data_IF_790535506313
#
_entry.id   IF_790535506313
#
_cell.length_a   1.000
_cell.length_b   1.000
_cell.length_c   1.000
_cell.angle_alpha   90.00
_cell.angle_beta   90.00
_cell.angle_gamma   90.00
#
_symmetry.space_group_name_H-M   'P 1'
#
loop_
_entity.id
_entity.type
_entity.pdbx_description
1 polymer ?
#
# COMPACT_ATOMS: atom_id res chain seq x y z
N UNK A 1 -22.08 16.59 11.86
CA UNK A 1 -22.74 16.95 11.19
C UNK A 1 -21.38 16.12 9.39
N UNK A 2 -21.87 15.51 8.85
CA UNK A 2 -21.40 15.12 7.54
C UNK A 2 -20.23 14.44 8.70
N UNK A 3 -20.26 12.61 9.07
CA UNK A 3 -19.78 11.81 9.07
C UNK A 3 -19.40 11.58 7.59
N UNK A 4 -18.87 11.30 6.59
CA UNK A 4 -18.05 10.86 5.42
C UNK A 4 -18.03 9.19 6.18
N UNK A 5 -19.36 8.55 5.76
CA UNK A 5 -19.80 7.24 6.35
C UNK A 5 -18.86 6.49 4.83
N UNK A 6 -18.44 5.49 5.23
CA UNK A 6 -17.79 4.61 3.90
C UNK A 6 -18.48 4.81 2.58
N UNK A 7 -20.15 4.14 2.39
CA UNK A 7 -20.93 4.44 1.48
C UNK A 7 -20.68 5.77 0.37
N UNK A 8 -20.80 7.34 1.11
CA UNK A 8 -20.24 8.27 0.03
C UNK A 8 -18.62 8.29 -0.54
N UNK A 9 -17.76 8.20 0.36
CA UNK A 9 -16.58 7.56 -0.01
C UNK A 9 -16.06 6.96 -1.08
N UNK A 10 -17.14 5.69 -1.38
CA UNK A 10 -16.80 4.92 -2.42
C UNK A 10 -17.50 5.39 -3.65
N UNK A 11 -18.75 6.32 -3.33
CA UNK A 11 -19.62 6.65 -4.90
C UNK A 11 -18.74 7.63 -5.33
N UNK A 12 -17.36 8.70 -4.31
CA UNK A 12 -16.18 9.57 -5.25
C UNK A 12 -14.97 9.18 -5.32
N UNK A 13 -14.80 7.39 -4.90
CA UNK A 13 -14.14 6.43 -5.42
C UNK A 13 -14.25 6.31 -6.98
N UNK A 14 -15.51 6.25 -6.95
CA UNK A 14 -16.04 5.40 -8.55
C UNK A 14 -16.07 6.44 -9.36
N UNK A 15 -16.22 7.54 -8.79
CA UNK A 15 -16.70 9.14 -9.81
C UNK A 15 -14.28 9.15 -10.46
N UNK A 16 -13.89 9.15 -9.33
CA UNK A 16 -12.44 9.32 -9.58
C UNK A 16 -11.59 8.57 -10.43
N UNK A 17 -12.31 6.78 -10.30
CA UNK A 17 -11.58 6.53 -11.58
C UNK A 17 -12.51 6.22 -12.47
N UNK A 18 -13.35 6.64 -12.52
CA UNK A 18 -13.99 6.88 -14.40
C UNK A 18 -13.33 8.43 -14.96
N UNK A 19 -12.89 9.32 -13.83
CA UNK A 19 -12.62 10.64 -14.90
C UNK A 19 -10.72 10.25 -14.80
N UNK A 20 -10.08 9.22 -13.99
CA UNK A 20 -8.68 9.16 -14.11
C UNK A 20 -8.05 7.97 -14.69
N UNK A 21 -9.36 7.03 -15.38
CA UNK A 21 -9.18 5.70 -15.30
C UNK A 21 -8.31 5.09 -14.38
N UNK A 22 -9.03 3.43 -14.15
CA UNK A 22 -8.48 2.69 -13.32
C UNK A 22 -7.17 2.71 -13.79
N UNK A 23 -5.97 2.73 -15.11
CA UNK A 23 -5.09 2.51 -15.45
C UNK A 23 -3.90 3.59 -14.65
N UNK A 24 -4.59 5.12 -14.81
CA UNK A 24 -3.59 6.10 -14.07
C UNK A 24 -3.79 6.19 -12.56
N UNK A 25 -5.31 5.25 -11.84
CA UNK A 25 -4.83 5.36 -10.71
C UNK A 25 -4.13 3.63 -10.05
N UNK A 26 -3.54 2.58 -10.61
CA UNK A 26 -2.99 1.51 -10.63
C UNK A 26 -1.66 1.50 -10.72
N UNK A 27 -1.06 2.74 -11.34
CA UNK A 27 0.05 3.00 -11.79
C UNK A 27 0.76 3.90 -10.91
N UNK A 28 -0.07 5.14 -10.13
CA UNK A 28 0.46 5.85 -9.22
C UNK A 28 0.32 5.42 -7.40
N UNK A 29 -0.66 4.02 -7.61
CA UNK A 29 -0.96 3.24 -6.53
C UNK A 29 0.11 2.09 -6.16
N UNK A 30 0.75 1.58 -7.42
CA UNK A 30 1.73 0.64 -7.84
C UNK A 30 2.99 1.43 -6.89
N UNK A 31 3.30 2.70 -7.48
CA UNK A 31 4.49 3.86 -7.10
C UNK A 31 4.37 3.66 -5.37
N UNK A 32 3.48 4.85 -5.19
CA UNK A 32 3.21 4.99 -3.56
C UNK A 32 3.23 3.38 -2.64
N UNK A 33 2.23 2.44 -2.96
CA UNK A 33 2.29 0.98 -2.52
C UNK A 33 3.56 0.76 -2.35
N UNK A 34 4.68 0.51 -3.03
CA UNK A 34 6.08 0.19 -2.70
C UNK A 34 7.03 0.86 -2.12
N UNK A 35 6.91 2.04 -2.49
CA UNK A 35 7.40 3.27 -1.45
C UNK A 35 6.94 3.18 -0.02
N UNK A 36 5.69 2.71 0.22
CA UNK A 36 5.31 3.01 1.69
C UNK A 36 5.39 1.39 1.93
N UNK A 37 5.79 0.47 1.31
CA UNK A 37 5.98 -0.94 1.73
C UNK A 37 7.38 -0.98 2.32
N UNK A 38 8.61 -0.73 1.38
CA UNK A 38 9.99 -0.44 1.45
C UNK A 38 9.70 0.18 3.24
N UNK A 39 8.81 1.60 2.96
CA UNK A 39 9.12 2.19 4.14
C UNK A 39 8.90 1.76 5.52
N UNK A 40 7.24 0.84 5.62
CA UNK A 40 7.37 -0.01 6.27
C UNK A 40 7.97 -1.10 6.73
N UNK A 41 8.84 -1.73 6.06
CA UNK A 41 10.07 -2.59 6.39
C UNK A 41 11.07 -1.98 7.17
N UNK A 42 11.80 -0.85 6.73
CA UNK A 42 12.82 -0.55 7.28
C UNK A 42 12.67 0.10 8.39
N UNK A 43 11.41 0.71 8.92
CA UNK A 43 10.91 0.94 10.17
C UNK A 43 10.29 0.06 11.02
N UNK A 44 9.81 -0.95 10.51
CA UNK A 44 10.07 -2.43 11.56
C UNK A 44 11.26 -3.07 11.71
N UNK A 45 11.93 -3.18 10.77
CA UNK A 45 13.58 -3.73 10.95
C UNK A 45 14.49 -3.08 11.78
N UNK A 46 14.16 -1.52 12.15
CA UNK A 46 14.55 -0.74 13.21
C UNK A 46 14.08 -0.84 14.36
N UNK A 47 13.08 -1.23 14.56
CA UNK A 47 12.48 -1.11 15.63
C UNK A 47 12.28 -2.53 16.60
N UNK A 48 12.71 -3.73 15.73
CA UNK A 48 12.95 -5.08 16.36
C UNK A 48 13.84 -5.89 15.46
N UNK A 49 14.94 -5.64 16.43
CA UNK A 49 16.30 -6.42 15.65
C UNK A 49 16.01 -7.87 15.89
N UNK A 50 15.11 -8.70 16.00
CA UNK A 50 15.01 -10.09 15.86
C UNK A 50 14.13 -10.88 14.50
N UNK A 51 13.83 -9.43 13.42
CA UNK A 51 13.20 -9.67 12.47
C UNK A 51 13.99 -10.45 10.80
N UNK A 52 15.58 -10.81 11.12
CA UNK A 52 16.74 -10.10 10.87
C UNK A 52 17.29 -11.86 9.55
N UNK A 53 15.99 -12.67 10.21
CA UNK A 53 16.86 -13.88 10.12
C UNK A 53 15.50 -15.09 9.28
N UNK A 54 14.57 -14.57 8.49
CA UNK A 54 13.18 -15.30 7.63
C UNK A 54 13.84 -15.55 6.34
N UNK A 55 14.19 -13.96 6.01
CA UNK A 55 14.36 -14.25 4.31
C UNK A 55 15.84 -14.91 3.70
N UNK A 56 16.57 -15.33 4.26
CA UNK A 56 17.98 -16.37 3.54
C UNK A 56 17.80 -17.67 3.29
N UNK A 57 16.61 -18.22 3.94
CA UNK A 57 16.57 -19.77 3.90
C UNK A 57 15.21 -20.16 2.91
N UNK A 58 15.39 -20.16 1.81
CA UNK A 58 14.88 -20.68 0.80
C UNK A 58 15.67 -20.98 -0.84
N UNK A 59 16.40 -20.12 -0.84
CA UNK A 59 17.61 -20.52 -2.35
C UNK A 59 18.65 -21.20 -1.93
N UNK A 60 18.60 -22.71 -1.44
CA UNK A 60 19.36 -23.85 -1.51
C UNK A 60 18.70 -25.50 -1.00
N UNK A 61 17.51 -25.35 -2.39
CA UNK A 61 17.21 -26.72 -1.88
C UNK A 61 17.11 -27.36 -3.51
#
# INVERSE_FOLDING_TARGET
MFGLQLPELLIILVIVIVLFGASRLRGLGGALGGSIREFKTAVRDEQNPETKAEKTEKVEL
#
